data_IF_535784466488
#
_entry.id   IF_535784466488
#
_cell.length_a   1.000
_cell.length_b   1.000
_cell.length_c   1.000
_cell.angle_alpha   90.00
_cell.angle_beta   90.00
_cell.angle_gamma   90.00
#
_symmetry.space_group_name_H-M   'P 1'
#
loop_
_entity.id
_entity.type
_entity.pdbx_description
1 polymer ?
#
# COMPACT_ATOMS: atom_id res chain seq x y z
N UNK A 1 53.77 5.37 18.61
CA UNK A 1 52.01 5.66 17.35
C UNK A 1 51.47 5.61 18.15
N UNK A 2 51.09 7.04 18.81
CA UNK A 2 49.54 7.67 18.95
C UNK A 2 48.26 6.84 18.41
N UNK A 3 47.53 5.93 18.97
CA UNK A 3 46.50 5.60 18.67
C UNK A 3 45.61 7.04 18.52
N UNK A 4 44.63 7.36 17.30
CA UNK A 4 44.14 8.79 17.42
C UNK A 4 42.40 8.49 17.49
N UNK A 5 41.58 8.80 18.36
CA UNK A 5 40.57 8.57 18.52
C UNK A 5 39.02 9.49 18.18
N UNK A 6 39.55 9.76 16.74
CA UNK A 6 38.38 10.19 16.34
C UNK A 6 37.92 9.20 15.24
N UNK A 7 36.86 9.51 14.47
CA UNK A 7 35.57 8.74 13.41
C UNK A 7 35.55 7.30 13.47
N UNK A 8 34.35 6.84 13.89
CA UNK A 8 33.74 5.73 13.73
C UNK A 8 32.28 6.73 13.72
N UNK A 9 32.18 7.45 12.59
CA UNK A 9 30.42 7.79 12.45
C UNK A 9 29.90 6.47 11.91
N UNK A 10 29.14 6.13 13.36
CA UNK A 10 28.05 4.89 12.79
C UNK A 10 27.21 5.55 12.23
N UNK A 11 26.30 4.85 11.39
CA UNK A 11 25.28 5.12 10.34
C UNK A 11 23.89 5.65 11.18
N UNK A 12 23.39 6.70 10.82
CA UNK A 12 22.19 7.24 11.75
C UNK A 12 20.93 6.62 11.48
N UNK A 13 20.16 5.90 12.99
CA UNK A 13 18.77 5.83 12.96
C UNK A 13 18.41 6.81 13.69
N UNK A 14 17.37 7.53 13.20
CA UNK A 14 16.41 8.58 13.62
C UNK A 14 14.78 7.82 14.23
N UNK A 15 14.76 8.32 14.73
CA UNK A 15 13.43 8.23 15.51
C UNK A 15 12.38 9.06 15.93
N UNK A 16 11.05 8.52 15.37
CA UNK A 16 10.41 9.53 15.39
C UNK A 16 9.33 8.63 15.99
N UNK A 17 8.60 9.07 17.06
CA UNK A 17 7.27 8.40 17.46
C UNK A 17 6.41 9.71 18.96
N UNK A 18 5.18 9.05 19.00
CA UNK A 18 4.24 10.34 19.71
C UNK A 18 4.99 11.00 20.69
N UNK A 19 5.27 11.89 20.83
CA UNK A 19 5.26 13.01 21.95
C UNK A 19 4.05 13.51 22.86
N UNK A 20 4.52 12.87 23.81
CA UNK A 20 3.36 13.66 24.88
C UNK A 20 3.80 14.53 25.82
N UNK A 21 3.06 15.09 26.41
CA UNK A 21 3.37 15.86 28.12
C UNK A 21 4.50 15.35 28.84
N UNK A 22 5.32 16.39 29.38
CA UNK A 22 6.15 15.12 30.59
C UNK A 22 5.59 14.62 31.50
N UNK A 23 5.48 13.53 31.66
CA UNK A 23 5.05 12.29 32.74
C UNK A 23 3.70 11.80 32.13
N UNK A 24 3.15 11.81 31.22
CA UNK A 24 2.14 11.40 30.58
C UNK A 24 2.31 10.25 30.11
N UNK A 25 1.71 9.15 29.78
CA UNK A 25 1.77 7.97 29.93
C UNK A 25 2.63 7.33 28.28
N UNK A 26 1.42 8.22 27.38
CA UNK A 26 2.70 8.22 26.08
C UNK A 26 4.01 9.00 26.22
N UNK A 27 4.44 9.50 26.91
CA UNK A 27 6.00 9.72 27.66
C UNK A 27 6.61 9.10 27.41
N UNK A 28 6.35 8.00 28.80
CA UNK A 28 6.64 7.01 29.22
C UNK A 28 6.88 5.85 28.59
N UNK A 29 5.65 5.79 27.94
CA UNK A 29 5.62 4.40 26.83
C UNK A 29 6.84 4.75 25.60
N UNK A 30 6.73 6.20 24.87
CA UNK A 30 7.58 6.73 24.12
C UNK A 30 9.16 6.19 24.61
N UNK A 31 9.38 6.66 25.36
CA UNK A 31 10.70 6.52 26.37
C UNK A 31 11.14 4.82 26.57
N UNK A 32 10.22 4.45 26.96
CA UNK A 32 10.53 2.56 26.81
C UNK A 32 10.39 2.34 25.99
N UNK A 33 10.16 2.09 24.64
CA UNK A 33 10.12 1.46 23.59
C UNK A 33 11.44 1.79 22.95
N UNK A 34 11.75 3.31 22.82
CA UNK A 34 13.02 3.84 22.77
C UNK A 34 14.33 2.85 23.00
N UNK A 35 14.23 3.57 24.81
CA UNK A 35 15.65 3.13 25.64
C UNK A 35 15.54 1.20 25.30
N UNK A 36 14.40 0.43 25.32
CA UNK A 36 14.64 -0.75 25.88
C UNK A 36 14.09 -1.59 24.38
N UNK A 37 13.80 -1.35 23.53
CA UNK A 37 13.57 -2.19 22.18
C UNK A 37 14.27 -1.52 20.81
N UNK A 38 14.34 -0.12 20.73
CA UNK A 38 14.85 0.57 19.53
C UNK A 38 16.63 0.60 19.26
N UNK A 39 16.73 1.25 20.69
CA UNK A 39 18.40 1.50 20.34
C UNK A 39 19.13 0.35 20.70
N UNK A 40 19.21 -0.79 21.85
CA UNK A 40 19.98 -1.60 21.75
C UNK A 40 19.91 -2.13 20.42
N UNK A 41 19.04 -2.47 19.85
CA UNK A 41 19.05 -3.52 18.73
C UNK A 41 19.83 -2.88 17.07
N UNK A 42 19.61 -1.29 17.00
CA UNK A 42 20.08 -0.68 16.33
C UNK A 42 21.51 -0.62 16.74
N UNK A 43 21.66 -0.52 17.84
CA UNK A 43 23.19 -0.19 18.08
C UNK A 43 23.87 -1.45 17.63
N UNK A 44 23.24 -2.86 17.68
CA UNK A 44 23.76 -3.82 17.28
C UNK A 44 24.15 -4.28 16.41
N UNK A 45 23.51 -3.18 15.43
CA UNK A 45 23.69 -3.25 13.52
C UNK A 45 24.90 -2.21 13.32
N UNK A 46 25.44 -1.32 14.78
CA UNK A 46 26.05 -0.37 14.09
C UNK A 46 25.65 1.53 13.68
N UNK A 47 24.41 1.57 14.20
CA UNK A 47 23.60 2.62 14.59
C UNK A 47 23.49 3.28 15.40
N UNK A 48 23.86 4.59 15.51
CA UNK A 48 23.33 5.51 16.15
C UNK A 48 22.05 6.08 16.47
N UNK A 49 21.42 5.77 17.54
CA UNK A 49 20.19 6.07 17.39
C UNK A 49 19.81 7.50 17.72
N UNK A 50 19.60 7.95 16.84
CA UNK A 50 18.66 9.69 17.78
C UNK A 50 17.27 9.66 17.50
N UNK A 51 16.84 10.51 18.74
CA UNK A 51 15.07 10.62 18.71
C UNK A 51 14.76 11.94 18.31
N UNK A 52 13.82 12.41 17.76
CA UNK A 52 13.52 13.77 17.57
C UNK A 52 13.02 15.03 18.27
N UNK A 53 12.87 14.68 19.72
CA UNK A 53 12.07 14.74 20.70
C UNK A 53 13.76 15.61 21.48
N UNK A 54 15.24 14.86 21.57
CA UNK A 54 16.01 15.52 22.26
C UNK A 54 17.02 16.54 21.57
N UNK A 55 16.49 16.63 20.28
CA UNK A 55 17.27 17.42 19.72
C UNK A 55 17.55 18.89 19.92
N UNK A 56 18.23 19.50 20.74
CA UNK A 56 18.25 20.39 21.67
C UNK A 56 19.42 21.62 20.81
N UNK A 57 18.56 21.97 20.22
CA UNK A 57 19.82 22.62 19.23
C UNK A 57 18.70 24.18 18.76
N UNK A 58 19.42 25.46 19.07
CA UNK A 58 19.19 26.43 18.74
C UNK A 58 18.76 26.33 17.51
N UNK A 59 17.51 26.45 17.06
CA UNK A 59 17.24 26.69 15.23
C UNK A 59 15.69 26.48 15.09
N UNK A 60 14.92 26.71 14.15
CA UNK A 60 13.12 26.01 13.81
C UNK A 60 13.21 24.66 13.77
N UNK A 61 12.75 24.43 14.73
CA UNK A 61 12.75 22.49 14.69
C UNK A 61 12.61 21.77 13.57
N UNK A 62 11.10 22.23 12.89
CA UNK A 62 11.30 21.63 11.94
C UNK A 62 12.29 21.92 10.65
N UNK A 63 13.22 22.62 10.25
CA UNK A 63 14.16 22.26 9.30
C UNK A 63 15.35 21.01 9.87
N UNK A 64 15.37 21.06 10.72
CA UNK A 64 16.43 19.81 11.47
C UNK A 64 15.72 18.52 11.43
N UNK A 65 14.38 18.40 11.77
CA UNK A 65 13.70 17.20 11.16
C UNK A 65 13.40 16.94 10.50
N UNK A 66 13.42 17.65 9.25
CA UNK A 66 13.12 17.67 7.95
C UNK A 66 14.70 17.13 7.16
N UNK A 67 15.74 17.28 7.96
CA UNK A 67 16.88 17.02 7.29
C UNK A 67 17.28 15.36 7.79
N UNK A 68 17.21 15.12 8.81
CA UNK A 68 16.92 14.20 9.78
C UNK A 68 16.09 13.38 9.38
N UNK A 69 15.11 13.47 8.23
CA UNK A 69 14.43 12.45 7.56
C UNK A 69 14.49 12.18 6.32
N UNK A 70 15.55 13.06 5.55
CA UNK A 70 15.98 13.22 4.11
C UNK A 70 17.58 12.09 4.60
N UNK A 71 17.55 12.55 5.67
CA UNK A 71 19.67 11.98 5.37
C UNK A 71 19.65 11.09 6.40
N UNK A 72 19.27 10.58 7.21
CA UNK A 72 19.42 9.39 7.99
C UNK A 72 19.45 8.36 7.38
N UNK A 73 19.78 6.87 7.41
CA UNK A 73 20.62 5.66 7.20
C UNK A 73 18.78 4.87 7.32
N UNK A 74 18.78 4.58 8.59
CA UNK A 74 17.34 4.13 8.93
C UNK A 74 16.60 5.14 9.89
N UNK A 75 15.18 5.11 9.45
CA UNK A 75 13.66 5.98 10.29
C UNK A 75 12.92 4.76 10.74
N UNK A 76 13.14 4.54 12.30
CA UNK A 76 12.36 3.75 12.90
C UNK A 76 11.25 4.57 13.49
N UNK A 77 9.70 4.54 13.12
CA UNK A 77 8.66 5.09 13.10
C UNK A 77 7.86 3.98 14.19
N UNK A 78 7.83 4.78 15.46
CA UNK A 78 6.40 4.42 16.26
C UNK A 78 5.32 4.77 16.17
N UNK A 79 4.08 4.52 15.48
CA UNK A 79 3.07 4.74 15.15
C UNK A 79 1.80 4.52 15.79
N UNK A 80 2.44 4.16 17.22
CA UNK A 80 1.32 3.54 17.79
C UNK A 80 0.33 4.92 18.56
N UNK A 81 -1.41 4.80 18.94
CA UNK A 81 -2.08 5.72 18.97
C UNK A 81 -2.07 6.79 18.12
N UNK A 82 -1.39 6.44 16.41
CA UNK A 82 -1.87 6.73 15.48
C UNK A 82 -1.74 8.38 15.59
N UNK A 83 -0.55 8.86 15.51
CA UNK A 83 -0.12 10.03 15.80
C UNK A 83 0.43 10.44 14.54
N UNK A 84 -0.97 11.93 14.30
CA UNK A 84 -0.35 12.51 13.06
C UNK A 84 0.45 13.00 12.34
N UNK A 85 1.41 13.31 13.55
CA UNK A 85 2.55 14.18 13.43
C UNK A 85 3.91 12.82 13.01
N UNK A 86 3.73 11.75 13.35
CA UNK A 86 4.31 10.80 13.20
C UNK A 86 4.26 10.35 11.67
N UNK A 87 3.23 10.12 11.26
CA UNK A 87 2.51 9.99 9.89
C UNK A 87 2.81 11.17 8.63
N UNK A 88 3.20 12.81 9.05
CA UNK A 88 3.59 13.41 8.57
C UNK A 88 5.03 12.96 8.27
N UNK A 89 5.56 13.04 9.49
CA UNK A 89 6.95 12.52 9.43
C UNK A 89 7.21 11.36 8.41
N UNK A 90 6.79 10.27 8.59
CA UNK A 90 7.02 9.21 7.79
C UNK A 90 6.39 9.08 6.51
N UNK A 91 5.41 10.06 6.13
CA UNK A 91 5.27 10.25 4.58
C UNK A 91 6.20 11.19 3.47
N UNK A 92 6.98 11.80 4.51
CA UNK A 92 9.07 12.51 4.10
C UNK A 92 9.71 11.63 3.68
N UNK A 93 9.90 10.35 4.99
CA UNK A 93 10.26 9.41 4.57
C UNK A 93 10.28 8.73 3.27
N UNK A 94 8.50 8.21 3.11
CA UNK A 94 8.47 7.03 1.93
C UNK A 94 8.85 7.74 0.44
N UNK A 95 8.67 9.60 0.63
CA UNK A 95 8.78 10.12 -0.63
C UNK A 95 10.41 10.30 -1.12
N UNK A 96 11.06 10.39 0.21
CA UNK A 96 12.91 9.81 0.03
C UNK A 96 13.49 8.68 -0.31
N UNK A 97 12.85 7.17 0.08
CA UNK A 97 12.72 6.21 -0.68
C UNK A 97 13.64 5.57 0.08
N UNK A 98 13.95 5.89 1.51
CA UNK A 98 14.97 5.53 2.05
C UNK A 98 14.96 4.93 3.18
N UNK A 99 15.78 3.78 4.04
CA UNK A 99 14.71 2.55 4.76
C UNK A 99 14.27 2.87 5.88
N UNK A 100 13.18 2.63 6.07
CA UNK A 100 12.33 2.71 7.50
C UNK A 100 11.52 1.30 8.10
N UNK A 101 11.56 1.75 9.22
CA UNK A 101 10.47 0.40 10.02
C UNK A 101 9.14 0.90 10.95
N UNK A 102 8.08 0.41 10.88
CA UNK A 102 7.01 0.54 11.46
C UNK A 102 6.91 0.07 12.55
N UNK A 103 6.62 0.31 13.77
CA UNK A 103 6.40 -0.14 15.08
C UNK A 103 5.22 0.21 15.41
N UNK A 104 4.34 -0.61 16.13
CA UNK A 104 3.15 0.03 16.59
C UNK A 104 2.57 -0.59 17.68
N UNK A 105 1.74 0.00 18.82
CA UNK A 105 1.08 -0.85 19.99
C UNK A 105 0.54 -1.92 19.77
N UNK A 106 0.82 -3.26 20.38
CA UNK A 106 -0.12 -4.31 20.12
C UNK A 106 -1.86 -4.16 20.23
N UNK A 107 -2.56 -4.78 19.66
CA UNK A 107 -4.11 -4.23 19.77
C UNK A 107 -4.53 -3.29 19.14
N UNK A 108 -3.47 -2.59 18.67
CA UNK A 108 -4.18 -1.31 17.64
C UNK A 108 -4.21 -1.68 16.53
N UNK A 109 -5.33 -1.27 15.82
CA UNK A 109 -5.58 -1.37 14.12
C UNK A 109 -4.56 -0.74 13.58
N UNK A 110 -3.52 -1.55 12.93
CA UNK A 110 -2.98 -0.96 11.28
C UNK A 110 -3.52 -0.22 10.39
N UNK A 111 -3.85 1.25 10.41
CA UNK A 111 -4.39 1.76 9.06
C UNK A 111 -4.13 1.59 7.65
N UNK A 112 -5.50 1.61 7.10
CA UNK A 112 -5.35 1.42 5.61
C UNK A 112 -4.13 1.40 4.75
N UNK A 113 -3.87 2.84 5.09
CA UNK A 113 -2.73 3.41 4.43
C UNK A 113 -1.44 2.88 4.26
N UNK A 114 -0.99 1.88 5.34
CA UNK A 114 0.14 1.37 5.32
C UNK A 114 0.12 -0.28 5.61
N UNK A 115 -1.07 -0.72 5.59
CA UNK A 115 -1.66 -2.13 6.07
C UNK A 115 -0.73 -2.95 5.48
N UNK A 116 -0.41 -2.71 3.69
CA UNK A 116 0.80 -3.22 2.75
C UNK A 116 1.86 -3.81 3.12
N UNK A 117 2.44 -2.67 4.69
CA UNK A 117 3.57 -2.73 4.78
C UNK A 117 3.97 -3.31 6.37
N UNK A 118 4.57 -4.07 6.31
CA UNK A 118 5.24 -4.83 7.78
C UNK A 118 5.31 -3.74 9.22
N UNK A 119 4.60 -3.94 10.24
CA UNK A 119 4.28 -3.53 11.15
C UNK A 119 4.63 -4.26 12.97
N UNK A 120 5.50 -4.00 13.29
CA UNK A 120 6.06 -4.75 14.50
C UNK A 120 5.32 -4.50 15.41
N UNK A 121 4.21 -5.60 16.10
CA UNK A 121 3.59 -5.39 16.66
C UNK A 121 3.84 -5.47 18.48
N UNK A 122 3.82 -4.37 19.23
CA UNK A 122 4.57 -5.05 20.28
C UNK A 122 3.89 -4.07 21.90
N UNK A 123 3.52 -4.99 22.43
CA UNK A 123 3.50 -4.68 23.89
C UNK A 123 4.21 -4.82 25.00
N UNK A 124 4.73 -3.31 24.89
CA UNK A 124 5.93 -2.30 25.87
C UNK A 124 6.50 -2.91 27.40
N UNK A 125 5.05 -3.71 28.19
CA UNK A 125 4.69 -3.97 29.35
C UNK A 125 5.22 -5.25 29.71
N UNK A 126 4.96 -6.58 28.09
CA UNK A 126 4.98 -7.58 28.18
C UNK A 126 6.18 -8.09 27.80
N UNK A 127 7.28 -9.05 28.48
CA UNK A 127 8.66 -9.02 28.40
C UNK A 127 8.63 -9.97 26.95
N UNK A 128 8.07 -11.01 26.78
CA UNK A 128 7.77 -11.93 25.87
C UNK A 128 7.77 -10.66 24.31
N UNK A 129 6.39 -9.79 24.38
CA UNK A 129 6.38 -9.11 23.35
C UNK A 129 7.72 -8.46 23.16
N UNK A 130 8.02 -7.93 24.31
CA UNK A 130 9.05 -6.85 23.99
C UNK A 130 10.28 -7.73 23.07
N UNK A 131 10.57 -9.16 23.94
CA UNK A 131 11.62 -9.68 22.88
C UNK A 131 11.38 -10.15 21.78
N UNK A 132 10.25 -10.95 20.84
CA UNK A 132 9.19 -10.60 20.14
C UNK A 132 9.76 -9.67 19.18
N UNK A 133 9.21 -8.74 19.49
CA UNK A 133 9.74 -7.06 19.01
C UNK A 133 10.79 -6.97 18.28
N UNK A 134 12.46 -7.07 19.17
CA UNK A 134 13.73 -6.86 19.12
C UNK A 134 13.88 -8.10 17.82
N UNK A 135 13.33 -9.56 17.98
CA UNK A 135 13.97 -10.75 16.77
C UNK A 135 13.90 -9.56 15.51
N UNK A 136 12.26 -9.36 15.66
CA UNK A 136 11.53 -8.97 14.59
C UNK A 136 12.64 -7.49 14.13
N UNK A 137 12.90 -7.19 14.46
CA UNK A 137 13.52 -5.68 14.27
C UNK A 137 14.59 -6.05 13.89
N UNK A 138 15.45 -7.11 14.39
CA UNK A 138 16.25 -7.92 13.72
C UNK A 138 16.63 -8.26 12.34
N UNK A 139 15.20 -9.08 12.65
CA UNK A 139 15.31 -9.45 11.28
C UNK A 139 15.04 -8.45 10.10
N UNK A 140 14.25 -7.59 10.46
CA UNK A 140 14.10 -5.77 9.10
C UNK A 140 15.28 -5.72 9.02
N UNK A 141 16.35 -5.19 9.87
CA UNK A 141 17.64 -4.74 9.85
C UNK A 141 18.65 -5.91 8.44
N UNK A 142 18.53 -7.02 9.35
CA UNK A 142 19.37 -7.69 8.53
C UNK A 142 18.87 -8.10 7.10
N UNK A 143 17.49 -7.99 6.45
CA UNK A 143 17.23 -7.47 5.15
C UNK A 143 17.56 -5.96 4.41
N UNK A 144 17.18 -4.90 5.12
CA UNK A 144 17.57 -3.43 4.77
C UNK A 144 19.58 -3.58 4.86
N UNK A 145 20.36 -3.90 5.71
CA UNK A 145 21.68 -4.22 5.33
C UNK A 145 22.28 -4.89 4.22
N UNK A 146 21.44 -5.87 4.02
CA UNK A 146 21.57 -6.74 2.41
C UNK A 146 21.08 -6.46 1.12
N UNK A 147 20.87 -5.05 1.42
CA UNK A 147 20.37 -3.90 0.00
C UNK A 147 19.17 -4.32 -0.47
N UNK A 148 18.11 -4.80 0.37
CA UNK A 148 16.66 -5.06 -0.34
C UNK A 148 16.05 -3.64 -1.15
N UNK A 149 15.74 -3.94 -2.09
CA UNK A 149 15.01 -2.36 -2.22
C UNK A 149 13.79 -1.73 -1.42
N UNK A 150 13.94 -0.68 -0.89
CA UNK A 150 12.69 0.01 -0.40
C UNK A 150 11.75 0.21 -0.98
N UNK A 151 10.41 -0.27 -0.72
CA UNK A 151 8.69 0.17 -1.28
C UNK A 151 8.30 1.09 -0.12
N UNK A 152 7.78 1.50 -0.78
CA UNK A 152 7.06 2.63 0.07
C UNK A 152 5.35 2.90 -0.60
N UNK A 153 4.47 3.37 0.03
CA UNK A 153 2.87 3.78 -0.75
C UNK A 153 3.40 4.28 -1.89
N UNK A 154 4.12 5.24 -2.35
CA UNK A 154 4.32 6.62 -3.04
C UNK A 154 5.20 5.81 -4.27
N UNK A 155 6.09 4.59 -3.65
CA UNK A 155 7.30 4.21 -4.91
C UNK A 155 6.34 4.20 -6.26
N UNK A 156 5.65 3.55 -6.70
CA UNK A 156 4.91 3.04 -7.95
C UNK A 156 4.23 4.40 -8.80
N UNK A 157 4.05 5.24 -8.07
CA UNK A 157 3.62 6.85 -8.72
C UNK A 157 4.79 7.59 -8.61
N UNK A 158 5.90 7.63 -7.73
CA UNK A 158 7.47 8.56 -8.37
C UNK A 158 7.69 7.58 -9.68
N UNK A 159 8.12 6.54 -9.69
CA UNK A 159 8.20 5.89 -10.45
C UNK A 159 7.83 5.83 -11.86
N UNK A 160 6.41 5.90 -12.11
CA UNK A 160 5.61 6.68 -13.22
C UNK A 160 6.22 7.94 -13.34
N UNK A 161 6.03 8.69 -12.69
CA UNK A 161 6.00 10.41 -12.77
C UNK A 161 7.70 10.56 -13.54
N UNK A 162 8.94 10.05 -12.95
CA UNK A 162 9.88 10.11 -13.27
C UNK A 162 10.20 9.04 -14.96
N UNK A 163 9.95 8.19 -15.01
CA UNK A 163 9.59 7.58 -16.75
C UNK A 163 8.91 8.31 -17.75
N UNK A 164 7.49 8.99 -17.05
CA UNK A 164 7.07 9.59 -17.87
C UNK A 164 7.64 10.77 -18.33
N UNK A 165 8.46 11.46 -17.28
CA UNK A 165 9.71 12.54 -17.46
C UNK A 165 11.10 12.57 -18.46
N UNK A 166 11.29 11.24 -18.59
CA UNK A 166 12.61 10.93 -19.31
C UNK A 166 12.74 11.34 -20.61
N UNK A 167 13.38 12.06 -21.16
CA UNK A 167 13.89 11.49 -22.29
C UNK A 167 13.96 10.68 -23.69
N UNK A 168 14.14 9.33 -22.50
CA UNK A 168 14.20 8.27 -23.20
C UNK A 168 13.32 7.76 -23.67
N UNK A 169 13.00 7.60 -24.86
CA UNK A 169 11.32 6.99 -25.41
C UNK A 169 11.50 5.21 -24.73
N UNK A 170 12.16 4.58 -24.73
CA UNK A 170 11.81 3.09 -23.96
C UNK A 170 11.69 3.31 -22.29
N UNK A 171 12.19 4.11 -21.63
CA UNK A 171 11.57 4.37 -20.42
C UNK A 171 9.95 5.16 -20.41
N UNK A 172 9.93 6.10 -21.47
CA UNK A 172 8.18 6.74 -21.84
C UNK A 172 7.60 5.21 -21.65
N UNK A 173 7.93 4.54 -22.65
CA UNK A 173 7.04 3.12 -22.72
C UNK A 173 6.95 2.39 -21.68
N UNK A 174 7.59 2.18 -21.06
CA UNK A 174 7.97 1.37 -19.85
C UNK A 174 6.60 2.10 -18.69
N UNK A 175 6.83 3.37 -18.97
CA UNK A 175 5.48 4.29 -17.63
C UNK A 175 4.12 3.24 -18.98
N UNK A 176 3.88 3.38 -20.05
CA UNK A 176 2.66 3.19 -20.57
C UNK A 176 2.34 1.74 -20.21
N UNK A 177 3.44 1.11 -19.89
CA UNK A 177 2.98 -0.79 -19.75
C UNK A 177 2.54 -0.62 -18.19
N UNK A 178 3.24 0.46 -17.40
CA UNK A 178 2.98 -0.19 -16.04
C UNK A 178 1.59 0.59 -15.61
N UNK A 179 1.52 1.49 -16.54
CA UNK A 179 0.21 2.03 -16.30
C UNK A 179 -1.17 1.02 -16.58
N UNK A 180 -1.22 0.16 -17.95
CA UNK A 180 -1.85 -0.41 -18.61
C UNK A 180 -2.35 -1.67 -17.37
N UNK A 181 -0.50 -2.00 -17.20
CA UNK A 181 -0.64 -3.39 -16.07
C UNK A 181 -1.28 -3.13 -14.59
N UNK A 182 -1.83 -1.27 -14.30
CA UNK A 182 -2.67 -0.86 -13.13
C UNK A 182 -3.68 -1.44 -13.67
N UNK A 183 -4.08 -1.02 -14.74
CA UNK A 183 -5.48 -0.83 -15.17
C UNK A 183 -6.08 -2.52 -15.01
N UNK A 184 -5.13 -3.43 -15.55
CA UNK A 184 -5.32 -4.56 -16.04
C UNK A 184 -5.48 -5.28 -13.81
N UNK A 185 -4.81 -5.30 -13.37
CA UNK A 185 -4.52 -5.54 -11.68
C UNK A 185 -5.86 -4.89 -11.29
N UNK A 186 -6.26 -3.80 -11.52
CA UNK A 186 -7.68 -3.05 -10.61
C UNK A 186 -9.06 -3.80 -11.25
N UNK A 187 -8.55 -4.88 -12.56
CA UNK A 187 -9.65 -5.61 -13.23
C UNK A 187 -9.50 -7.09 -12.60
N UNK A 188 -8.41 -7.29 -12.24
CA UNK A 188 -7.91 -8.72 -11.46
C UNK A 188 -7.60 -9.17 -9.82
N UNK A 189 -7.76 -7.47 -9.22
CA UNK A 189 -7.63 -8.13 -7.91
C UNK A 189 -9.57 -8.33 -7.57
N UNK A 190 -9.49 -9.45 -6.71
CA UNK A 190 -10.56 -9.70 -6.22
C UNK A 190 -10.93 -8.47 -5.53
N UNK A 191 -12.13 -8.18 -5.79
CA UNK A 191 -12.54 -7.16 -4.68
C UNK A 191 -12.97 -7.25 -3.09
N UNK A 192 -11.53 -7.70 -2.50
CA UNK A 192 -12.06 -8.09 -1.27
C UNK A 192 -12.69 -7.31 0.04
N UNK A 193 -13.65 -6.95 -0.36
CA UNK A 193 -14.74 -6.22 0.41
C UNK A 193 -15.50 -6.25 -0.43
N UNK A 194 -16.72 -7.20 -0.26
CA UNK A 194 -18.00 -6.73 -0.60
C UNK A 194 -18.48 -5.40 -0.18
N UNK A 195 -18.47 -4.76 -0.64
CA UNK A 195 -19.29 -3.13 -0.36
C UNK A 195 -20.50 -3.89 -1.04
N UNK A 196 -21.77 -3.76 -0.11
CA UNK A 196 -23.27 -3.85 -0.52
C UNK A 196 -23.34 -2.87 -2.26
N UNK A 197 -22.65 -3.19 -3.36
CA UNK A 197 -23.06 -2.96 -4.31
C UNK A 197 -24.26 -2.91 -4.65
N UNK A 198 -25.19 -1.47 -4.14
CA UNK A 198 -27.03 -1.43 -4.25
C UNK A 198 -27.32 -1.67 -5.74
N UNK A 199 -28.00 -3.31 -5.60
CA UNK A 199 -28.65 -4.00 -6.94
C UNK A 199 -29.03 -2.62 -7.61
N UNK A 200 -29.07 -1.56 -7.37
CA UNK A 200 -29.59 0.16 -8.42
C UNK A 200 -28.66 0.55 -8.71
N UNK A 201 -27.36 0.32 -8.15
CA UNK A 201 -26.16 1.09 -8.59
C UNK A 201 -25.50 0.24 -9.89
N UNK A 202 -25.71 -0.91 -9.91
CA UNK A 202 -25.25 -2.00 -10.47
C UNK A 202 -26.46 -2.07 -11.90
N UNK A 203 -27.21 -1.97 -11.42
CA UNK A 203 -28.46 -2.01 -12.73
C UNK A 203 -28.05 -0.89 -13.65
N UNK A 204 -28.18 0.43 -12.88
CA UNK A 204 -28.39 1.29 -13.38
C UNK A 204 -26.70 1.36 -14.24
N UNK A 205 -25.73 0.94 -14.16
CA UNK A 205 -24.50 1.44 -15.00
C UNK A 205 -24.91 -0.26 -15.76
N UNK A 206 -25.76 -1.21 -16.06
CA UNK A 206 -25.56 -2.44 -17.27
C UNK A 206 -26.44 -1.49 -18.20
N UNK A 207 -27.79 -0.99 -17.35
CA UNK A 207 -28.35 -0.28 -18.36
C UNK A 207 -27.57 1.04 -19.50
N UNK A 208 -26.77 1.69 -19.08
CA UNK A 208 -25.68 2.39 -19.31
C UNK A 208 -25.05 2.32 -20.45
N UNK A 209 -24.50 0.54 -20.22
CA UNK A 209 -24.06 0.10 -21.07
C UNK A 209 -24.11 -0.39 -22.16
N UNK A 210 -25.53 -1.02 -22.10
CA UNK A 210 -26.60 -1.09 -23.24
C UNK A 210 -27.08 -0.32 -23.67
N UNK A 211 -27.42 1.07 -23.77
CA UNK A 211 -27.97 2.73 -24.12
C UNK A 211 -26.42 2.80 -25.04
N UNK A 212 -25.69 2.58 -24.45
CA UNK A 212 -23.97 3.02 -25.19
C UNK A 212 -23.40 1.74 -25.78
N UNK A 213 -24.83 1.07 -26.52
CA UNK A 213 -23.88 -0.25 -27.62
C UNK A 213 -22.42 -0.88 -27.07
N UNK A 214 -22.30 -0.90 -25.58
CA UNK A 214 -21.18 -1.22 -25.44
C UNK A 214 -20.95 -2.85 -24.57
N UNK A 215 -22.37 -3.38 -24.29
CA UNK A 215 -22.89 -4.58 -24.33
C UNK A 215 -22.39 -5.75 -25.68
N UNK A 216 -21.87 -6.79 -25.47
CA UNK A 216 -21.74 -8.16 -26.71
C UNK A 216 -22.81 -8.76 -25.84
N UNK A 217 -24.20 -10.30 -26.59
CA UNK A 217 -23.86 -10.98 -26.14
C UNK A 217 -23.35 -12.06 -25.39
N UNK A 218 -22.02 -12.27 -25.53
CA UNK A 218 -21.33 -12.83 -24.72
C UNK A 218 -21.16 -12.15 -23.46
N UNK A 219 -21.31 -10.89 -23.15
CA UNK A 219 -21.18 -10.66 -21.79
C UNK A 219 -22.70 -11.00 -21.36
N UNK A 220 -23.70 -11.71 -21.40
CA UNK A 220 -24.82 -12.07 -21.34
C UNK A 220 -24.06 -12.87 -19.90
N UNK A 221 -23.29 -13.81 -20.32
CA UNK A 221 -23.09 -14.96 -19.52
C UNK A 221 -22.42 -14.95 -18.26
N UNK A 222 -21.45 -13.95 -18.04
CA UNK A 222 -21.28 -12.82 -17.10
C UNK A 222 -22.10 -12.24 -15.63
N UNK A 223 -23.61 -11.79 -16.77
CA UNK A 223 -24.34 -10.92 -16.21
C UNK A 223 -25.81 -11.87 -15.49
N UNK A 224 -25.61 -13.22 -16.05
CA UNK A 224 -26.47 -14.40 -15.43
C UNK A 224 -25.96 -15.34 -15.16
N UNK A 225 -26.30 -16.18 -14.01
CA UNK A 225 -25.75 -17.00 -13.37
C UNK A 225 -26.78 -17.97 -12.95
N UNK A 226 -25.96 -19.39 -12.87
CA UNK A 226 -26.81 -20.10 -12.06
C UNK A 226 -27.76 -19.78 -10.95
N UNK A 227 -27.24 -18.36 -10.47
CA UNK A 227 -27.77 -18.11 -8.91
C UNK A 227 -29.03 -16.40 -9.08
N UNK A 228 -28.91 -16.51 -10.68
CA UNK A 228 -29.85 -15.11 -10.63
C UNK A 228 -31.06 -15.48 -10.87
N UNK A 229 -32.27 -14.67 -10.53
CA UNK A 229 -33.58 -14.75 -10.66
C UNK A 229 -34.14 -14.93 -11.64
N UNK A 230 -35.37 -15.26 -12.26
CA UNK A 230 -35.60 -15.23 -13.96
C UNK A 230 -35.84 -14.14 -14.12
N UNK A 231 -36.42 -13.51 -13.17
CA UNK A 231 -36.97 -11.59 -13.36
C UNK A 231 -35.43 -10.88 -13.42
N UNK A 232 -34.34 -11.32 -13.08
CA UNK A 232 -32.75 -10.48 -13.29
C UNK A 232 -32.80 -10.83 -14.95
N UNK A 233 -32.89 -12.34 -15.45
CA UNK A 233 -32.46 -12.66 -16.39
C UNK A 233 -33.17 -12.41 -17.48
N UNK A 234 -34.38 -11.67 -17.61
CA UNK A 234 -35.38 -10.85 -18.55
C UNK A 234 -35.21 -9.69 -18.78
N UNK A 235 -34.33 -8.86 -17.45
CA UNK A 235 -34.10 -7.34 -17.51
C UNK A 235 -32.81 -7.14 -17.91
N UNK A 236 -31.75 -8.21 -17.89
CA UNK A 236 -30.59 -8.53 -18.88
C UNK A 236 -31.10 -8.51 -20.45
N UNK A 237 -31.52 -9.20 -20.52
CA UNK A 237 -31.80 -9.88 -22.16
C UNK A 237 -32.46 -8.60 -22.35
N UNK A 238 -33.26 -7.90 -21.81
CA UNK A 238 -33.91 -6.46 -22.60
C UNK A 238 -32.88 -5.38 -22.37
N UNK A 239 -32.20 -5.37 -21.32
CA UNK A 239 -30.93 -4.49 -21.49
C UNK A 239 -29.95 -4.98 -22.77
N UNK A 240 -29.50 -5.88 -22.87
CA UNK A 240 -28.71 -6.32 -23.74
C UNK A 240 -29.15 -5.98 -25.46
N UNK A 241 -30.77 -6.20 -25.73
CA UNK A 241 -31.82 -6.39 -27.02
C UNK A 241 -31.81 -4.89 -27.23
N UNK A 242 -31.82 -3.80 -26.41
CA UNK A 242 -31.84 -2.51 -26.90
C UNK A 242 -30.38 -1.64 -27.53
N UNK A 243 -29.31 -2.55 -27.27
CA UNK A 243 -27.93 -2.23 -27.32
C UNK A 243 -27.44 -2.41 -28.78
N UNK A 244 -28.50 -3.69 -29.17
CA UNK A 244 -27.85 -4.25 -30.82
C UNK A 244 -28.96 -4.24 -31.61
N UNK A 245 -28.87 -3.50 -32.62
CA UNK A 245 -30.49 -4.17 -33.75
C UNK A 245 -30.21 -5.19 -34.47
N UNK A 246 -29.11 -5.67 -34.47
CA UNK A 246 -28.56 -6.76 -35.79
C UNK A 246 -28.39 -8.08 -35.15
N UNK A 247 -27.64 -8.01 -33.90
CA UNK A 247 -27.26 -9.35 -32.79
C UNK A 247 -28.44 -10.72 -32.94
N UNK A 248 -28.10 -11.43 -33.19
CA UNK A 248 -29.23 -12.26 -33.80
C UNK A 248 -29.04 -13.30 -32.54
N UNK A 249 -30.32 -13.25 -31.38
CA UNK A 249 -30.16 -14.28 -30.92
C UNK A 249 -30.31 -15.62 -31.85
N UNK A 250 -29.54 -16.18 -30.62
CA UNK A 250 -29.38 -17.99 -31.54
C UNK A 250 -30.76 -18.38 -31.01
N UNK A 251 -31.20 -18.70 -32.22
CA UNK A 251 -32.79 -19.78 -32.21
C UNK A 251 -32.69 -20.40 -31.01
N UNK A 252 -33.76 -21.52 -30.39
CA UNK A 252 -33.57 -21.99 -28.97
C UNK A 252 -33.56 -23.23 -29.39
N UNK A 253 -32.54 -24.04 -28.73
CA UNK A 253 -32.31 -25.24 -29.30
C UNK A 253 -33.14 -26.43 -29.16
N UNK A 254 -33.63 -26.73 -30.48
CA UNK A 254 -35.19 -27.86 -30.38
C UNK A 254 -35.69 -27.62 -31.65
N UNK A 255 -35.05 -27.72 -32.86
CA UNK A 255 -35.91 -28.16 -33.91
C UNK A 255 -35.39 -29.06 -35.28
N UNK A 256 -35.88 -29.84 -35.42
CA UNK A 256 -34.86 -30.66 -36.60
C UNK A 256 -34.40 -30.44 -37.96
N UNK A 257 -33.52 -30.94 -38.81
CA UNK A 257 -33.37 -31.09 -40.27
C UNK A 257 -34.55 -30.12 -41.11
N UNK A 258 -34.20 -29.36 -42.08
CA UNK A 258 -34.93 -29.94 -43.42
C UNK A 258 -33.65 -29.41 -44.46
N UNK A 259 -33.53 -30.54 -45.40
CA UNK A 259 -32.50 -30.28 -46.29
C UNK A 259 -32.98 -29.07 -47.50
N UNK A 260 -31.98 -28.33 -48.45
CA UNK A 260 -31.74 -27.91 -48.96
C UNK A 260 -30.80 -26.73 -49.96
N UNK A 261 -29.55 -27.45 -49.96
CA UNK A 261 -28.68 -26.75 -50.72
C UNK A 261 -29.15 -26.73 -52.17
N UNK A 262 -28.38 -26.14 -53.42
CA UNK A 262 -27.31 -26.01 -54.04
C UNK A 262 -26.55 -24.76 -54.38
N UNK A 263 -26.11 -24.31 -55.36
CA UNK A 263 -24.20 -24.64 -54.61
C UNK A 263 -23.67 -23.20 -55.51
N UNK A 264 -22.95 -22.25 -55.42
CA UNK A 264 -22.39 -21.54 -55.89
C UNK A 264 -21.26 -20.66 -54.81
#
# INVERSE_FOLDING_TARGET
>A
MSDDPKSRSGKECFVVCPIGPAGSDIRKRSDQVYRHIISPVVEEFGYSPQRGDLIEQSGQITTQLIDKLLNADLVVADLTDQNPNVFYELAIRHAVRKPFVHLMAHGQIVPFDIRGFRTILVNHRDLDSVFEAKEQLKGMLRTIESGAPVETPVTYTIDLQQLRHSENSEARGIADIMEEMRAIKKYVQPTRRRPNMDLITLRRFVERLGEAGRLQWADRDFLVTSETTKAHDEWVDKAMIGADPWGAAPPPSGGAFADDEPPF
#
